data_IF_502964720973
#
_entry.id   IF_502964720973
#
_cell.length_a   1.000
_cell.length_b   1.000
_cell.length_c   1.000
_cell.angle_alpha   90.00
_cell.angle_beta   90.00
_cell.angle_gamma   90.00
#
_symmetry.space_group_name_H-M   'P 1'
#
loop_
_entity.id
_entity.type
_entity.pdbx_description
1 polymer ?
#
# COMPACT_ATOMS: atom_id res chain seq x y z
N UNK A 1 -33.64 -9.46 -5.05
CA UNK A 1 -32.71 -8.77 -4.43
C UNK A 1 -32.27 -8.91 -3.33
N UNK A 2 -31.17 -9.28 -2.83
CA UNK A 2 -30.92 -8.91 -1.60
C UNK A 2 -29.93 -7.91 -0.90
N UNK A 3 -30.82 -7.24 -0.17
CA UNK A 3 -29.65 -6.00 0.20
C UNK A 3 -28.72 -6.42 0.90
N UNK A 4 -27.36 -5.82 0.17
CA UNK A 4 -26.61 -5.68 0.39
C UNK A 4 -26.36 -5.64 1.64
N UNK A 5 -25.67 -6.57 2.61
CA UNK A 5 -25.36 -6.53 3.73
C UNK A 5 -24.32 -5.38 4.16
N UNK A 6 -24.78 -4.59 5.45
CA UNK A 6 -24.17 -3.12 5.50
C UNK A 6 -22.18 -3.08 6.21
N UNK A 7 -22.13 -4.56 6.21
CA UNK A 7 -20.62 -4.28 6.24
C UNK A 7 -19.63 -4.94 4.58
N UNK A 8 -20.59 -5.29 3.85
CA UNK A 8 -20.23 -5.24 2.27
C UNK A 8 -20.08 -3.18 2.32
N UNK A 9 -21.08 -2.68 2.20
CA UNK A 9 -21.09 -1.38 2.03
C UNK A 9 -20.44 -0.60 2.82
N UNK A 10 -19.69 -0.48 4.23
CA UNK A 10 -18.68 -0.10 4.60
C UNK A 10 -17.51 -0.48 4.01
N UNK A 11 -17.62 -2.10 3.81
CA UNK A 11 -16.07 -2.04 2.49
C UNK A 11 -15.74 -1.40 1.38
N UNK A 12 -17.10 -1.41 0.53
CA UNK A 12 -16.83 0.19 -0.59
C UNK A 12 -16.41 1.21 -0.42
N UNK A 13 -17.12 1.79 0.68
CA UNK A 13 -16.87 2.52 1.43
C UNK A 13 -15.77 3.48 1.94
N UNK A 14 -14.83 2.41 2.31
CA UNK A 14 -13.83 2.53 2.70
C UNK A 14 -12.50 1.89 1.35
N UNK A 15 -13.08 1.26 0.31
CA UNK A 15 -12.09 0.93 -0.69
C UNK A 15 -12.08 2.14 -1.24
N UNK A 16 -13.74 2.96 -1.88
CA UNK A 16 -13.42 4.19 -2.77
C UNK A 16 -12.53 5.14 -2.01
N UNK A 17 -12.98 5.71 -0.45
CA UNK A 17 -12.31 6.36 0.78
C UNK A 17 -10.68 6.40 0.46
N UNK A 18 -10.24 5.10 0.53
CA UNK A 18 -8.78 4.78 0.40
C UNK A 18 -8.41 5.12 -1.27
N UNK A 19 -9.12 5.32 -2.42
CA UNK A 19 -8.66 5.22 -3.34
C UNK A 19 -8.29 6.92 -3.62
N UNK A 20 -9.54 7.08 -3.36
CA UNK A 20 -9.20 9.13 -2.87
C UNK A 20 -8.08 9.47 -2.23
N UNK A 21 -7.68 8.99 -1.15
CA UNK A 21 -6.39 9.32 -0.14
C UNK A 21 -5.60 9.09 -1.23
N UNK A 22 -5.29 8.21 -1.46
CA UNK A 22 -4.09 7.56 -2.56
C UNK A 22 -3.87 8.48 -3.61
N UNK A 23 -4.66 8.62 -4.18
CA UNK A 23 -5.23 9.56 -5.93
C UNK A 23 -4.57 11.13 -4.93
N UNK A 24 -5.05 11.59 -3.81
CA UNK A 24 -4.11 12.49 -3.61
C UNK A 24 -3.33 12.80 -3.16
N UNK A 25 -2.64 11.97 -1.98
CA UNK A 25 -1.18 11.51 -1.80
C UNK A 25 -0.54 11.66 -2.20
N UNK A 26 -0.70 11.26 -3.55
CA UNK A 26 0.63 11.14 -4.44
C UNK A 26 0.79 12.59 -5.09
N UNK A 27 -0.18 13.43 -5.28
CA UNK A 27 0.17 14.59 -5.96
C UNK A 27 1.13 15.44 -4.64
N UNK A 28 0.46 15.63 -3.71
CA UNK A 28 0.74 16.17 -2.86
C UNK A 28 2.39 15.61 -1.97
N UNK A 29 2.55 14.38 -2.17
CA UNK A 29 3.89 13.72 -1.78
C UNK A 29 4.97 14.80 -3.02
N UNK A 30 4.71 14.38 -4.18
CA UNK A 30 5.55 15.06 -4.80
C UNK A 30 6.09 16.54 -4.59
N UNK A 31 4.72 17.69 -4.36
CA UNK A 31 4.78 18.73 -3.87
C UNK A 31 6.09 19.09 -2.82
N UNK A 32 5.70 17.82 -1.68
CA UNK A 32 6.36 18.38 -0.44
C UNK A 32 7.80 17.92 -0.78
N UNK A 33 8.49 17.02 -1.42
CA UNK A 33 9.28 16.71 -1.92
C UNK A 33 9.73 17.34 -2.88
N UNK A 34 9.28 17.98 -3.53
CA UNK A 34 10.10 18.81 -4.92
C UNK A 34 10.56 19.72 -4.46
N UNK A 35 9.86 20.80 -3.06
CA UNK A 35 10.14 22.20 -3.03
C UNK A 35 10.39 22.08 -1.51
N UNK A 36 9.70 21.41 -0.96
CA UNK A 36 10.23 21.99 0.79
C UNK A 36 11.15 20.79 1.68
N UNK A 37 11.18 19.19 1.40
CA UNK A 37 11.62 19.10 2.36
C UNK A 37 12.78 17.41 1.59
N UNK A 38 13.24 17.04 1.91
CA UNK A 38 14.18 15.46 1.65
C UNK A 38 13.50 14.50 2.06
N UNK A 39 13.48 13.39 0.88
CA UNK A 39 12.67 12.01 0.90
C UNK A 39 12.74 11.76 2.11
N UNK A 40 13.41 11.32 2.64
CA UNK A 40 13.57 10.35 3.89
C UNK A 40 13.22 11.30 4.82
N UNK A 41 13.26 12.57 4.68
CA UNK A 41 12.41 13.40 6.42
C UNK A 41 10.70 13.02 6.02
N UNK A 42 10.11 13.33 4.92
CA UNK A 42 9.10 13.90 4.29
C UNK A 42 8.50 11.78 4.63
N UNK A 43 9.01 10.84 4.14
CA UNK A 43 9.01 9.98 4.50
C UNK A 43 9.17 9.04 6.14
N UNK A 44 9.77 9.53 6.76
CA UNK A 44 9.91 9.53 8.45
C UNK A 44 8.51 10.06 8.98
N UNK A 45 8.11 11.44 8.87
CA UNK A 45 6.49 11.89 9.20
C UNK A 45 5.75 11.08 8.36
N UNK A 46 5.49 10.71 7.75
CA UNK A 46 4.19 10.17 6.98
C UNK A 46 4.33 8.63 7.98
N UNK A 47 5.62 8.15 8.08
CA UNK A 47 5.47 6.80 9.02
C UNK A 47 5.24 6.78 10.32
N UNK A 48 5.64 8.13 11.20
CA UNK A 48 4.93 8.21 12.42
C UNK A 48 3.73 8.75 12.60
N UNK A 49 3.33 9.56 11.58
CA UNK A 49 2.08 10.23 11.97
C UNK A 49 0.82 8.87 11.43
N UNK A 50 1.20 7.78 10.16
CA UNK A 50 0.43 6.57 10.19
C UNK A 50 0.29 5.84 11.64
N UNK A 51 1.85 5.80 12.26
CA UNK A 51 2.03 4.78 13.13
C UNK A 51 1.15 5.45 14.47
N UNK A 52 1.01 6.71 14.83
CA UNK A 52 -0.07 7.06 15.51
C UNK A 52 -1.22 6.98 15.34
N UNK A 53 -1.65 7.06 14.05
CA UNK A 53 -3.06 7.09 13.92
C UNK A 53 -3.50 5.26 14.39
N UNK A 54 -2.89 4.92 13.64
CA UNK A 54 -3.62 2.97 13.91
C UNK A 54 -3.03 2.81 15.01
N UNK A 55 -2.06 3.79 15.63
CA UNK A 55 -1.79 3.19 17.05
C UNK A 55 -2.63 3.96 17.79
N UNK A 56 -3.60 4.73 17.79
CA UNK A 56 -4.64 5.41 18.46
C UNK A 56 -5.96 4.82 17.91
N UNK A 57 -6.12 4.34 16.43
CA UNK A 57 -7.28 3.55 16.15
C UNK A 57 -7.83 1.82 16.61
N UNK A 58 -6.55 1.45 16.97
CA UNK A 58 -6.20 0.01 17.35
C UNK A 58 -5.57 0.03 18.98
N UNK A 59 -5.34 0.86 19.73
CA UNK A 59 -5.20 1.03 20.68
C UNK A 59 -5.38 -0.23 21.71
N UNK A 60 -7.16 -0.51 21.90
CA UNK A 60 -7.22 -1.75 22.63
C UNK A 60 -6.83 -3.36 21.96
N UNK A 61 -6.72 -3.29 20.55
CA UNK A 61 -6.56 -4.52 19.94
C UNK A 61 -5.03 -4.59 19.79
N UNK A 62 -4.26 -3.51 20.11
CA UNK A 62 -2.95 -3.79 20.32
C UNK A 62 -2.73 -4.71 21.53
N UNK A 63 -2.87 -3.70 23.03
CA UNK A 63 -2.92 -4.68 24.02
C UNK A 63 -3.86 -6.21 24.28
N UNK A 64 -4.60 -6.57 23.69
CA UNK A 64 -4.60 -7.67 23.66
C UNK A 64 -3.82 -8.54 22.88
N UNK A 65 -3.37 -8.26 22.20
CA UNK A 65 -2.46 -8.82 21.03
C UNK A 65 -1.17 -8.76 21.43
N UNK A 66 -0.43 -8.28 22.60
CA UNK A 66 0.51 -8.26 23.15
C UNK A 66 0.95 -9.36 24.21
N UNK A 67 -0.15 -9.48 24.57
CA UNK A 67 -0.53 -10.35 25.74
C UNK A 67 -0.66 -11.89 25.42
N UNK A 68 -0.72 -12.31 24.10
CA UNK A 68 -1.14 -13.60 23.62
C UNK A 68 0.02 -13.74 22.13
N UNK A 69 0.57 -12.78 21.82
CA UNK A 69 2.03 -12.71 20.79
C UNK A 69 2.72 -13.87 21.06
N UNK A 70 3.36 -14.89 19.97
CA UNK A 70 4.53 -15.32 20.56
C UNK A 70 6.18 -14.70 19.58
N UNK A 71 7.14 -14.94 20.50
CA UNK A 71 8.40 -14.10 19.82
C UNK A 71 8.37 -14.35 18.15
N UNK A 72 7.70 -15.60 17.83
CA UNK A 72 8.65 -15.50 16.21
C UNK A 72 6.97 -14.65 15.74
N UNK A 73 5.97 -14.73 16.22
CA UNK A 73 5.15 -13.91 15.26
C UNK A 73 5.16 -12.15 15.58
N UNK A 74 5.78 -11.68 16.57
CA UNK A 74 6.58 -10.69 16.91
C UNK A 74 7.75 -10.46 15.81
N UNK A 75 8.45 -11.16 15.54
CA UNK A 75 9.74 -10.98 14.76
C UNK A 75 9.17 -10.99 13.13
N UNK A 76 8.43 -11.67 12.81
CA UNK A 76 7.70 -11.27 11.43
C UNK A 76 7.09 -10.00 11.41
N UNK A 77 6.46 -9.48 12.50
CA UNK A 77 5.64 -8.47 12.70
C UNK A 77 6.81 -7.21 12.67
N UNK A 78 8.01 -6.69 13.26
CA UNK A 78 9.26 -5.93 13.16
C UNK A 78 9.65 -6.24 11.58
N UNK A 79 9.84 -6.93 11.04
CA UNK A 79 10.58 -7.62 9.53
C UNK A 79 9.61 -6.79 8.27
N UNK A 80 7.80 -7.09 8.41
CA UNK A 80 7.07 -6.11 7.53
C UNK A 80 6.83 -4.86 8.28
N UNK A 81 7.17 -4.56 9.46
CA UNK A 81 7.04 -3.14 9.84
C UNK A 81 8.62 -2.47 9.06
N UNK A 82 9.97 -3.17 8.92
CA UNK A 82 10.97 -2.67 8.33
C UNK A 82 10.73 -2.41 6.80
N UNK A 83 10.06 -3.29 6.25
CA UNK A 83 10.29 -3.58 4.83
C UNK A 83 8.91 -2.63 4.33
N UNK A 84 7.78 -2.24 4.78
CA UNK A 84 7.10 -1.71 4.83
C UNK A 84 7.84 -0.21 5.00
N UNK A 85 9.05 0.31 5.90
CA UNK A 85 9.60 1.48 5.87
C UNK A 85 10.27 1.85 4.66
N UNK A 86 11.11 0.49 4.41
CA UNK A 86 11.49 1.49 3.09
C UNK A 86 11.21 1.00 1.77
N UNK A 87 9.87 0.54 1.60
CA UNK A 87 8.71 0.58 0.71
C UNK A 87 8.59 2.04 0.56
N UNK A 88 7.89 2.70 1.56
CA UNK A 88 7.53 3.59 1.68
C UNK A 88 8.93 5.15 1.32
N UNK A 89 10.00 5.03 1.86
CA UNK A 89 10.76 5.41 1.80
C UNK A 89 11.55 5.67 0.21
N UNK A 90 11.55 4.43 -0.41
CA UNK A 90 12.08 4.29 -1.63
C UNK A 90 10.93 4.95 -2.70
N UNK A 91 10.06 4.80 -2.28
CA UNK A 91 8.35 5.43 -3.16
C UNK A 91 8.69 6.78 -3.04
N UNK A 92 9.08 7.73 -1.62
CA UNK A 92 9.32 9.12 -1.98
C UNK A 92 10.67 9.06 -2.26
N UNK A 93 11.97 8.47 -2.93
CA UNK A 93 12.99 8.62 -3.43
C UNK A 93 12.82 8.68 -4.81
N UNK A 94 11.45 7.65 -5.26
CA UNK A 94 11.62 7.89 -6.77
C UNK A 94 10.53 9.16 -7.35
N UNK A 95 9.64 9.87 -6.08
CA UNK A 95 8.72 10.58 -6.59
C UNK A 95 9.63 11.72 -6.79
N UNK A 96 10.88 11.85 -5.96
CA UNK A 96 11.96 12.99 -5.80
C UNK A 96 12.58 13.09 -7.37
N UNK A 97 13.42 12.19 -7.90
CA UNK A 97 14.10 11.64 -8.59
C UNK A 97 13.19 11.44 -10.65
N UNK A 98 12.31 11.58 -10.01
CA UNK A 98 11.05 11.72 -11.94
C UNK A 98 10.30 12.00 -11.45
N UNK A 99 9.26 12.30 -12.58
CA UNK A 99 8.02 13.13 -12.80
C UNK A 99 7.23 12.23 -12.24
N UNK A 100 5.86 12.56 -11.09
CA UNK A 100 4.56 11.79 -10.86
C UNK A 100 4.49 11.03 -11.85
N UNK A 101 4.13 11.26 -13.24
CA UNK A 101 3.55 10.53 -14.35
C UNK A 101 4.09 9.53 -14.86
N UNK A 102 5.42 9.60 -14.57
CA UNK A 102 6.14 8.07 -14.77
C UNK A 102 6.05 7.01 -13.40
N UNK A 103 6.22 7.74 -12.53
CA UNK A 103 6.68 6.92 -10.89
C UNK A 103 5.21 6.62 -10.69
N UNK A 104 3.75 7.09 -10.67
CA UNK A 104 2.46 7.02 -10.11
C UNK A 104 2.10 5.69 -11.04
N UNK A 105 2.61 5.23 -12.22
CA UNK A 105 1.96 4.23 -13.01
C UNK A 105 3.10 2.97 -12.74
N UNK A 106 4.24 3.19 -12.77
CA UNK A 106 5.08 2.48 -12.09
C UNK A 106 4.81 1.89 -10.72
N UNK A 107 4.21 2.38 -10.03
CA UNK A 107 3.88 2.14 -8.93
C UNK A 107 3.05 1.30 -8.33
N UNK A 108 1.72 1.62 -9.45
CA UNK A 108 0.23 1.03 -9.26
C UNK A 108 0.59 -0.73 -9.87
N UNK A 109 2.14 -0.93 -10.69
CA UNK A 109 2.37 -2.40 -11.13
C UNK A 109 2.31 -3.04 -9.80
N UNK A 110 2.41 -2.67 -8.47
CA UNK A 110 2.23 -3.62 -7.58
C UNK A 110 2.34 -4.78 -7.41
N UNK A 111 0.80 -5.27 -7.68
CA UNK A 111 -0.12 -6.73 -7.48
C UNK A 111 0.62 -6.91 -8.07
N UNK A 112 1.62 -7.00 -9.18
CA UNK A 112 1.82 -8.28 -10.08
C UNK A 112 3.47 -8.59 -8.78
N UNK A 113 3.69 -7.76 -8.18
CA UNK A 113 5.37 -8.00 -7.47
C UNK A 113 4.03 -8.80 -6.54
N UNK A 114 3.33 -8.50 -5.52
CA UNK A 114 2.49 -9.23 -3.99
C UNK A 114 1.82 -10.26 -4.97
N UNK A 115 1.45 -10.71 -6.13
CA UNK A 115 0.82 -11.58 -6.50
C UNK A 115 2.08 -13.05 -7.18
N UNK A 116 3.53 -12.16 -6.77
CA UNK A 116 4.88 -13.14 -6.81
C UNK A 116 5.08 -13.80 -5.87
N UNK A 117 5.12 -13.13 -4.79
CA UNK A 117 5.45 -13.20 -3.65
C UNK A 117 4.34 -14.12 -2.60
N UNK A 118 3.07 -13.77 -2.99
CA UNK A 118 1.90 -15.02 -2.69
C UNK A 118 1.91 -16.35 -3.34
N UNK A 119 2.52 -16.27 -4.32
CA UNK A 119 2.76 -17.43 -4.80
C UNK A 119 4.09 -18.63 -4.41
N UNK A 120 5.26 -17.95 -3.91
CA UNK A 120 6.46 -18.02 -3.16
C UNK A 120 6.11 -18.69 -1.97
N UNK A 121 5.45 -17.51 -1.09
CA UNK A 121 5.47 -17.48 0.46
C UNK A 121 4.41 -17.90 0.79
N UNK A 122 3.31 -17.68 0.07
CA UNK A 122 1.76 -17.92 0.46
C UNK A 122 1.15 -19.01 -0.17
N UNK A 123 1.83 -19.75 -0.84
CA UNK A 123 1.22 -21.04 -1.42
C UNK A 123 0.15 -22.00 -1.17
N UNK A 124 0.38 -22.45 0.24
CA UNK A 124 -0.18 -23.17 0.74
C UNK A 124 -0.99 -22.50 1.43
N UNK A 125 -1.87 -21.42 1.92
CA UNK A 125 -2.36 -20.58 2.42
C UNK A 125 -3.27 -19.83 1.63
N UNK A 126 -2.97 -19.45 0.46
CA UNK A 126 -3.77 -18.55 -0.66
C UNK A 126 -4.05 -19.36 -1.96
N UNK A 127 -4.77 -19.51 -2.62
CA UNK A 127 -5.66 -20.17 -3.56
C UNK A 127 -5.35 -19.18 -5.17
N UNK A 128 -4.40 -18.79 -5.19
CA UNK A 128 -4.29 -18.08 -6.98
C UNK A 128 -5.42 -19.40 -7.61
N UNK A 129 -6.73 -18.35 -7.99
CA UNK A 129 -7.56 -18.36 -9.28
C UNK A 129 -7.23 -17.80 -10.45
N UNK A 130 -6.98 -18.22 -10.85
CA UNK A 130 -6.85 -17.95 -13.03
C UNK A 130 -7.55 -16.45 -12.77
N UNK A 131 -8.60 -16.01 -12.35
CA UNK A 131 -9.34 -14.82 -12.31
C UNK A 131 -8.80 -13.97 -11.65
N UNK A 132 -7.53 -13.79 -10.43
CA UNK A 132 -7.25 -13.15 -9.87
C UNK A 132 -5.72 -12.37 -10.73
N UNK A 133 -5.15 -13.77 -11.25
CA UNK A 133 -4.17 -13.72 -11.91
C UNK A 133 -4.43 -12.34 -13.56
N UNK A 134 -5.96 -13.39 -14.42
CA UNK A 134 -5.64 -12.22 -15.23
C UNK A 134 -6.64 -10.35 -14.43
N UNK A 135 -7.35 -10.66 -13.57
CA UNK A 135 -7.55 -9.38 -12.83
C UNK A 135 -6.33 -8.47 -12.86
N UNK A 136 -5.62 -9.13 -12.07
CA UNK A 136 -3.74 -8.23 -12.04
C UNK A 136 -3.20 -7.97 -13.22
N UNK A 137 -3.25 -8.82 -14.08
CA UNK A 137 -3.26 -8.29 -15.37
C UNK A 137 -3.53 -7.28 -16.27
N UNK A 138 -4.82 -7.49 -16.01
CA UNK A 138 -5.65 -6.28 -16.50
C UNK A 138 -5.49 -4.96 -15.77
N UNK A 139 -5.05 -4.91 -14.67
CA UNK A 139 -4.91 -3.92 -13.83
C UNK A 139 -3.40 -3.24 -13.98
N UNK A 140 -2.05 -3.82 -15.16
CA UNK A 140 -1.34 -3.56 -15.00
C UNK A 140 -1.42 -2.96 -16.68
N UNK A 141 -1.99 -3.80 -17.75
CA UNK A 141 -1.84 -3.28 -18.68
C UNK A 141 -2.94 -1.57 -18.61
N UNK A 142 -3.63 -1.58 -17.80
CA UNK A 142 -4.36 -0.28 -18.05
C UNK A 142 -3.76 0.94 -17.49
N UNK A 143 -2.78 0.68 -16.48
CA UNK A 143 -1.23 0.81 -16.11
C UNK A 143 -0.84 1.54 -17.00
N UNK A 144 0.07 0.27 -17.85
CA UNK A 144 1.18 0.44 -18.89
C UNK A 144 0.29 1.57 -19.81
N UNK A 145 -0.80 1.57 -20.01
CA UNK A 145 -1.63 2.19 -21.72
C UNK A 145 -1.30 3.89 -20.92
N UNK A 146 -1.77 3.94 -19.77
CA UNK A 146 -1.96 5.30 -18.66
C UNK A 146 -0.33 5.70 -19.35
N UNK A 147 0.61 5.17 -18.59
CA UNK A 147 1.93 5.96 -18.35
C UNK A 147 2.66 5.80 -20.50
N UNK A 148 2.01 5.26 -20.67
CA UNK A 148 2.58 5.45 -22.75
C UNK A 148 1.61 6.59 -23.33
N UNK A 149 0.95 7.02 -23.09
CA UNK A 149 -0.06 7.92 -23.03
C UNK A 149 0.67 9.71 -22.67
N UNK A 150 1.43 9.65 -21.80
CA UNK A 150 2.51 10.67 -21.37
C UNK A 150 3.72 10.87 -20.92
N UNK A 151 4.35 9.66 -22.27
CA UNK A 151 5.39 9.91 -22.90
C UNK A 151 5.45 10.37 -24.47
#
# INVERSE_FOLDING_TARGET
MKLLDRNIILGYIAAFGSAISYGIVTLVAQKIVSDYFPPVVASAFSIIIGMVILGVLFFKDIFKDIQVITLRAFLWAIVAGISGAWGVTFWFIALNNGPIVIVAPISATFPLVSLSLTYVFLKKVERLTFRVVVGSLFVVLGVVIIASINN
#
